data_IF_297928747477
#
_entry.id   IF_297928747477
#
_cell.length_a   1.000
_cell.length_b   1.000
_cell.length_c   1.000
_cell.angle_alpha   90.00
_cell.angle_beta   90.00
_cell.angle_gamma   90.00
#
_symmetry.space_group_name_H-M   'P 1'
#
loop_
_entity.id
_entity.type
_entity.pdbx_description
1 polymer ?
#
# COMPACT_ATOMS: atom_id res chain seq x y z
N UNK A 1 13.46 -9.78 9.83
CA UNK A 1 12.64 -9.34 8.46
C UNK A 1 11.53 -9.99 7.54
N UNK A 2 12.39 -11.15 7.14
CA UNK A 2 11.43 -11.59 6.26
C UNK A 2 10.01 -12.22 7.27
N UNK A 3 10.16 -12.95 7.67
CA UNK A 3 8.83 -13.38 8.95
C UNK A 3 7.56 -12.63 9.25
N UNK A 4 8.59 -11.21 9.16
CA UNK A 4 7.52 -10.03 9.67
C UNK A 4 6.79 -9.24 8.76
N UNK A 5 7.21 -9.50 7.51
CA UNK A 5 6.82 -9.14 6.03
C UNK A 5 5.65 -9.80 5.43
N UNK A 6 5.85 -11.06 6.24
CA UNK A 6 5.07 -12.27 5.71
C UNK A 6 3.66 -12.70 6.55
N UNK A 7 3.94 -11.32 7.29
CA UNK A 7 3.01 -11.47 8.44
C UNK A 7 1.77 -9.88 8.30
N UNK A 8 2.57 -8.75 8.12
CA UNK A 8 2.40 -7.63 6.92
C UNK A 8 1.27 -8.10 5.58
N UNK A 9 1.91 -8.77 5.01
CA UNK A 9 1.03 -9.40 4.04
C UNK A 9 -0.31 -9.92 4.34
N UNK A 10 -0.80 -10.92 5.68
CA UNK A 10 -1.69 -11.27 6.05
C UNK A 10 -2.67 -10.00 6.39
N UNK A 11 -2.15 -9.05 7.04
CA UNK A 11 -2.60 -7.75 7.79
C UNK A 11 -3.31 -7.28 6.29
N UNK A 12 -2.33 -7.00 5.00
CA UNK A 12 -2.72 -6.60 4.50
C UNK A 12 -3.85 -6.80 3.79
N UNK A 13 -4.30 -8.22 3.16
CA UNK A 13 -5.33 -9.32 2.80
C UNK A 13 -6.32 -8.85 3.84
N UNK A 14 -6.34 -8.89 5.02
CA UNK A 14 -7.83 -8.80 5.77
C UNK A 14 -7.89 -7.15 6.19
N UNK A 15 -7.40 -6.18 5.88
CA UNK A 15 -7.72 -5.00 5.59
C UNK A 15 -8.03 -4.74 4.10
N UNK A 16 -8.01 -5.12 3.46
CA UNK A 16 -8.71 -5.27 1.86
C UNK A 16 -9.87 -6.10 1.89
N UNK A 17 -10.11 -7.16 2.44
CA UNK A 17 -11.38 -7.42 2.67
C UNK A 17 -12.51 -6.86 3.33
N UNK A 18 -11.84 -5.98 4.73
CA UNK A 18 -12.85 -5.26 5.48
C UNK A 18 -12.93 -3.49 4.41
N UNK A 19 -12.06 -3.35 3.82
CA UNK A 19 -12.37 -2.23 3.50
C UNK A 19 -13.51 -2.52 2.08
N UNK A 20 -13.39 -3.34 1.48
CA UNK A 20 -14.39 -3.83 0.61
C UNK A 20 -15.66 -3.74 1.48
N UNK A 21 -15.56 -4.72 2.66
CA UNK A 21 -17.08 -4.88 3.23
C UNK A 21 -18.03 -3.40 3.82
N UNK A 22 -16.73 -2.95 3.94
CA UNK A 22 -17.58 -1.41 4.40
C UNK A 22 -17.57 -0.48 3.66
N UNK A 23 -17.20 -0.44 2.15
CA UNK A 23 -17.40 -0.10 0.91
C UNK A 23 -16.73 1.33 0.73
N UNK A 24 -14.94 1.26 1.58
CA UNK A 24 -14.33 2.10 2.13
C UNK A 24 -13.27 2.27 0.65
N UNK A 25 -12.45 3.18 0.28
CA UNK A 25 -11.17 3.05 -0.41
C UNK A 25 -9.96 2.34 0.60
N UNK A 26 -9.35 1.53 -0.50
CA UNK A 26 -8.21 0.48 0.02
C UNK A 26 -6.55 1.09 -0.89
N UNK A 27 -6.07 1.40 -0.29
CA UNK A 27 -4.45 1.55 -0.56
C UNK A 27 -2.78 0.53 -0.36
N UNK A 28 -3.08 -0.42 -1.27
CA UNK A 28 -1.93 -1.33 -1.03
C UNK A 28 -0.74 -0.87 -1.12
N UNK A 29 -0.20 -0.41 -0.06
CA UNK A 29 0.83 0.01 0.21
C UNK A 29 2.16 -1.21 -0.02
N UNK A 30 1.59 -2.04 0.54
CA UNK A 30 2.64 -3.39 0.41
C UNK A 30 2.82 -4.26 -1.04
N UNK A 31 1.73 -3.80 -1.64
CA UNK A 31 2.01 -4.02 -3.64
C UNK A 31 2.97 -2.60 -4.20
N UNK A 32 2.68 -1.57 -3.63
CA UNK A 32 3.36 -0.07 -4.41
C UNK A 32 4.69 -0.32 -3.97
N UNK A 33 4.88 -0.17 -2.88
CA UNK A 33 6.77 -0.59 -2.43
C UNK A 33 7.22 -1.93 -2.99
N UNK A 34 7.02 -3.10 -3.36
CA UNK A 34 7.17 -4.37 -3.61
C UNK A 34 7.16 -3.73 -5.38
N UNK A 35 6.35 -2.94 -6.44
CA UNK A 35 6.63 -2.89 -7.04
C UNK A 35 7.97 -1.53 -7.63
N UNK A 36 7.73 -0.36 -6.37
CA UNK A 36 8.85 0.36 -6.58
C UNK A 36 9.80 -0.10 -6.47
N UNK A 37 10.17 -0.93 -6.23
CA UNK A 37 11.27 -1.90 -5.16
C UNK A 37 11.85 -2.39 -6.79
N UNK A 38 10.97 -3.55 -7.34
CA UNK A 38 11.29 -3.79 -8.40
C UNK A 38 11.38 -3.50 -9.66
N UNK A 39 10.71 -2.25 -9.98
CA UNK A 39 10.98 -1.03 -11.38
C UNK A 39 12.35 -0.35 -11.06
N UNK A 40 12.90 -0.35 -10.18
CA UNK A 40 14.53 0.77 -9.91
C UNK A 40 14.86 -0.07 -8.91
N UNK A 41 15.83 -1.08 -9.00
CA UNK A 41 16.78 -1.35 -8.45
C UNK A 41 18.01 -0.75 -8.17
N UNK A 42 18.37 -0.09 -7.35
CA UNK A 42 19.53 0.85 -7.07
C UNK A 42 19.10 2.55 -6.72
N UNK A 43 17.63 2.05 -6.51
CA UNK A 43 17.08 3.84 -6.42
C UNK A 43 16.99 4.03 -4.57
N UNK A 44 17.47 5.27 -4.65
CA UNK A 44 17.81 5.14 -2.89
C UNK A 44 16.24 5.01 -1.91
N UNK A 45 16.86 4.41 -0.60
CA UNK A 45 16.10 3.52 0.32
C UNK A 45 14.86 4.43 0.46
N UNK A 46 13.33 3.44 0.41
CA UNK A 46 12.45 3.85 0.63
C UNK A 46 12.07 4.28 1.85
N UNK A 47 13.15 3.65 3.13
CA UNK A 47 12.79 3.79 4.56
C UNK A 47 13.66 4.34 4.96
N UNK A 48 13.77 5.10 5.97
CA UNK A 48 14.61 5.86 6.67
C UNK A 48 15.44 4.51 7.99
N UNK A 49 14.88 3.71 8.29
CA UNK A 49 15.50 3.33 9.72
C UNK A 49 14.92 1.72 9.43
N UNK A 50 14.47 1.74 8.39
CA UNK A 50 14.00 0.03 8.14
C UNK A 50 12.57 -0.23 8.08
N UNK A 51 11.95 0.66 9.25
CA UNK A 51 10.61 1.00 9.09
C UNK A 51 9.69 2.31 9.03
N UNK A 52 10.12 3.23 9.14
CA UNK A 52 9.52 4.79 8.90
C UNK A 52 10.00 4.94 7.10
N UNK A 53 9.23 5.52 6.16
CA UNK A 53 9.46 6.14 5.12
C UNK A 53 10.58 7.10 5.22
N UNK A 54 11.48 6.99 4.41
CA UNK A 54 12.03 8.13 3.17
C UNK A 54 11.23 9.32 2.85
N UNK A 55 11.71 10.55 2.23
CA UNK A 55 11.08 11.23 1.26
C UNK A 55 10.77 10.59 -0.16
N UNK A 56 11.43 9.49 -0.23
CA UNK A 56 11.34 8.97 -1.53
C UNK A 56 10.00 7.36 -1.13
N UNK A 57 10.16 6.94 -0.16
CA UNK A 57 8.68 6.21 0.17
C UNK A 57 7.38 6.89 0.59
N UNK A 58 7.67 8.69 0.65
CA UNK A 58 6.56 9.15 0.78
C UNK A 58 5.63 9.30 -0.33
N UNK A 59 6.60 8.85 -1.21
CA UNK A 59 6.25 10.03 -2.88
C UNK A 59 5.26 8.56 -3.35
N UNK A 60 6.36 7.46 -2.70
CA UNK A 60 5.19 6.33 -3.32
C UNK A 60 3.91 5.92 -2.87
N UNK A 61 3.70 6.23 -1.30
CA UNK A 61 2.72 5.80 -0.32
C UNK A 61 1.40 6.73 -1.06
N UNK A 62 2.07 8.44 -1.46
CA UNK A 62 1.20 9.49 -2.05
C UNK A 62 0.69 9.07 -3.44
N UNK A 63 1.21 8.51 -4.35
CA UNK A 63 0.79 8.23 -5.85
C UNK A 63 0.04 7.05 -5.22
N UNK A 64 -0.02 5.95 -4.19
CA UNK A 64 -0.79 4.82 -4.33
C UNK A 64 -1.98 4.94 -3.46
N UNK A 65 -1.97 6.29 -2.38
CA UNK A 65 -2.83 6.37 -1.98
C UNK A 65 -4.24 7.33 -3.00
N UNK A 66 -3.56 8.28 -3.87
CA UNK A 66 -4.28 8.55 -5.05
C UNK A 66 -4.75 7.87 -6.08
N UNK A 67 -4.47 6.69 -6.02
CA UNK A 67 -4.69 5.60 -7.02
C UNK A 67 -5.47 4.41 -6.48
N UNK A 68 -5.81 4.72 -5.07
CA UNK A 68 -6.60 3.93 -4.27
C UNK A 68 -8.07 3.65 -5.08
N UNK A 69 -8.27 2.33 -5.32
CA UNK A 69 -9.50 2.26 -6.17
C UNK A 69 -10.27 1.75 -4.85
N UNK A 70 -11.99 2.30 -5.44
CA UNK A 70 -12.90 1.66 -4.44
C UNK A 70 -12.98 0.07 -4.19
N UNK A 71 -13.66 -0.25 -2.69
CA UNK A 71 -13.56 -1.64 -2.91
C UNK A 71 -14.56 -2.06 -3.75
N UNK A 72 -14.52 -3.65 -3.61
CA UNK A 72 -15.37 -4.55 -5.23
C UNK A 72 -16.87 -3.94 -4.81
N UNK A 73 -17.43 -3.26 -3.83
CA UNK A 73 -18.93 -2.84 -3.52
C UNK A 73 -19.08 -1.97 -2.93
N UNK A 74 -17.69 -0.81 -4.08
CA UNK A 74 -18.09 0.44 -4.06
C UNK A 74 -18.22 1.46 -5.24
N UNK A 75 -19.40 1.43 -5.86
CA UNK A 75 -20.14 2.14 -7.27
C UNK A 75 -20.22 3.45 -6.63
N UNK A 76 -19.94 4.29 -7.63
CA UNK A 76 -19.62 5.59 -7.49
C UNK A 76 -20.99 6.13 -6.67
N UNK A 77 -20.61 6.44 -5.69
CA UNK A 77 -21.41 7.27 -4.55
C UNK A 77 -21.60 8.51 -5.65
N UNK A 78 -22.49 8.60 -5.98
CA UNK A 78 -23.20 10.14 -6.30
C UNK A 78 -23.60 10.96 -5.41
N UNK A 79 -22.56 12.20 -5.00
CA UNK A 79 -22.96 13.25 -4.47
C UNK A 79 -24.39 13.77 -5.07
#
# INVERSE_FOLDING_TARGET
MAEFNAELSRYNAVAAEEAARAGALFADLYAAFTEAREAAPGAGPLWSDGVHLSPAGDAVAHRAVLAAPAGPGGGPGRC
#
